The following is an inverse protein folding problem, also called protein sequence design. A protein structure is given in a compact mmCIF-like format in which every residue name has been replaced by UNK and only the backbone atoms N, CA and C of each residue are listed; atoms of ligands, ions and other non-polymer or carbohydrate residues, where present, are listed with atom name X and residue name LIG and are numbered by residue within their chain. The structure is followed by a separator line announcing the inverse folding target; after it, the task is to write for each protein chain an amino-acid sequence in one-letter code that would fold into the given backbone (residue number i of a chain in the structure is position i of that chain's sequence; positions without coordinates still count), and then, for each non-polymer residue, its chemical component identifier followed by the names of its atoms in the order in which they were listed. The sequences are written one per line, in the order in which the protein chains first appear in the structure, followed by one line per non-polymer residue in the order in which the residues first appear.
data_IF_721096715037
#
_entry.id   IF_721096715037
#
_cell.length_a   1.000
_cell.length_b   1.000
_cell.length_c   1.000
_cell.angle_alpha   90.00
_cell.angle_beta   90.00
_cell.angle_gamma   90.00
#
_symmetry.space_group_name_H-M   'P 1'
#
loop_
_entity.id
_entity.type
_entity.pdbx_description
1 polymer ?
#
# COMPACT_ATOMS: atom_id res chain seq x y z
N UNK A 1 -7.97 -20.09 -34.49
CA UNK A 1 -8.97 -20.83 -33.81
C UNK A 1 -10.57 -19.87 -34.80
N UNK A 2 -11.19 -20.27 -34.49
CA UNK A 2 -12.37 -19.96 -34.95
C UNK A 2 -13.09 -18.63 -34.18
N UNK A 3 -13.07 -17.10 -34.81
CA UNK A 3 -13.71 -16.67 -33.99
C UNK A 3 -15.63 -16.62 -34.02
N UNK A 4 -16.48 -15.88 -32.81
CA UNK A 4 -17.78 -16.48 -33.28
C UNK A 4 -18.51 -15.58 -34.06
N UNK A 5 -17.71 -14.52 -34.57
CA UNK A 5 -18.05 -12.94 -36.15
C UNK A 5 -17.07 -13.56 -37.08
N UNK A 6 -16.36 -15.04 -37.16
CA UNK A 6 -15.76 -14.76 -38.03
C UNK A 6 -16.04 -14.76 -39.78
N UNK A 7 -16.21 -14.21 -41.05
CA UNK A 7 -16.68 -14.65 -41.99
C UNK A 7 -16.12 -15.66 -42.68
N UNK A 8 -16.94 -16.46 -43.81
CA UNK A 8 -16.68 -17.40 -44.41
C UNK A 8 -15.57 -17.18 -45.18
N UNK A 9 -14.11 -17.59 -45.44
CA UNK A 9 -13.44 -17.61 -45.93
C UNK A 9 -11.96 -16.03 -45.89
N UNK A 10 -12.50 -15.74 -44.03
CA UNK A 10 -11.55 -15.55 -43.29
C UNK A 10 -10.27 -16.31 -42.89
N UNK A 11 -9.06 -15.87 -42.62
CA UNK A 11 -7.84 -16.67 -42.27
C UNK A 11 -8.33 -17.21 -40.43
N UNK A 12 -7.85 -18.53 -40.06
CA UNK A 12 -8.11 -18.77 -38.66
C UNK A 12 -7.49 -17.09 -38.04
N UNK A 13 -8.16 -17.20 -36.66
CA UNK A 13 -7.18 -16.04 -35.79
C UNK A 13 -6.42 -17.29 -35.27
N UNK A 14 -4.78 -16.44 -35.31
CA UNK A 14 -4.36 -16.78 -34.06
C UNK A 14 -3.54 -16.02 -33.19
N UNK A 15 -2.74 -16.21 -32.10
CA UNK A 15 -2.55 -15.12 -31.10
C UNK A 15 -0.67 -15.45 -31.80
N UNK A 16 -0.32 -13.47 -32.08
CA UNK A 16 1.21 -13.65 -32.24
C UNK A 16 2.36 -14.41 -31.35
N UNK A 17 3.00 -15.12 -31.56
CA UNK A 17 4.41 -15.06 -30.52
C UNK A 17 5.18 -14.13 -29.59
N UNK A 18 4.81 -13.03 -30.53
CA UNK A 18 5.53 -11.26 -29.32
C UNK A 18 4.02 -10.37 -29.07
N UNK A 19 3.31 -11.58 -28.27
CA UNK A 19 2.03 -11.08 -27.61
C UNK A 19 2.08 -10.92 -26.59
N UNK A 20 1.86 -9.71 -25.82
CA UNK A 20 2.47 -10.29 -23.84
C UNK A 20 0.92 -9.37 -23.44
N UNK A 21 0.80 -10.24 -22.63
CA UNK A 21 -0.90 -9.60 -21.89
C UNK A 21 -0.10 -9.39 -20.84
N UNK A 22 -0.40 -8.17 -20.12
CA UNK A 22 -0.24 -8.11 -18.53
C UNK A 22 -1.42 -7.40 -17.83
N UNK A 23 -2.48 -8.61 -16.87
CA UNK A 23 -3.23 -7.77 -16.11
C UNK A 23 -2.76 -6.88 -14.98
N UNK A 24 -3.65 -6.11 -14.40
CA UNK A 24 -3.58 -5.79 -13.02
C UNK A 24 -4.83 -6.44 -11.94
N UNK A 25 -4.46 -6.75 -11.44
CA UNK A 25 -5.75 -7.37 -10.60
C UNK A 25 -5.71 -6.51 -8.98
N UNK A 26 -6.63 -6.00 -8.06
CA UNK A 26 -7.20 -5.74 -6.88
C UNK A 26 -7.66 -7.07 -6.73
N UNK A 27 -6.63 -7.33 -5.55
CA UNK A 27 -6.53 -8.25 -4.74
C UNK A 27 -7.70 -7.91 -3.52
N UNK A 28 -7.84 -6.80 -3.35
CA UNK A 28 -8.85 -6.70 -2.23
C UNK A 28 -10.84 -6.92 -2.34
N UNK A 29 -10.62 -6.92 -3.84
CA UNK A 29 -12.47 -6.74 -4.06
C UNK A 29 -12.38 -8.08 -4.39
N UNK A 30 -13.72 -9.21 -3.88
CA UNK A 30 -13.48 -10.35 -3.49
C UNK A 30 -14.33 -11.06 -3.97
N UNK A 31 -15.21 -9.48 -5.22
CA UNK A 31 -16.10 -9.96 -6.20
C UNK A 31 -15.98 -10.79 -7.22
N UNK A 32 -14.68 -10.51 -7.54
CA UNK A 32 -14.17 -10.85 -9.15
C UNK A 32 -13.23 -12.56 -8.38
N UNK A 33 -13.17 -13.34 -6.94
CA UNK A 33 -12.84 -14.22 -7.00
C UNK A 33 -13.43 -15.44 -7.50
N UNK A 34 -14.24 -15.33 -8.70
CA UNK A 34 -14.70 -16.74 -9.18
C UNK A 34 -13.70 -16.70 -11.05
N UNK A 35 -13.86 -15.23 -11.20
CA UNK A 35 -13.54 -15.17 -12.25
C UNK A 35 -11.69 -15.56 -12.64
N UNK A 36 -11.08 -15.39 -11.21
CA UNK A 36 -9.55 -15.50 -10.85
C UNK A 36 -9.43 -16.93 -11.24
N UNK A 37 -10.20 -18.06 -11.09
CA UNK A 37 -9.77 -19.08 -10.97
C UNK A 37 -9.26 -19.55 -12.54
N UNK A 38 -10.28 -19.35 -13.11
CA UNK A 38 -10.27 -19.77 -14.52
C UNK A 38 -8.79 -18.74 -15.04
N UNK A 39 -8.13 -17.56 -15.09
CA UNK A 39 -7.44 -16.96 -15.43
C UNK A 39 -6.22 -17.40 -14.43
N UNK A 40 -6.15 -17.01 -13.30
CA UNK A 40 -4.91 -18.38 -12.67
C UNK A 40 -4.38 -19.55 -13.54
N UNK A 41 -4.81 -20.40 -14.33
CA UNK A 41 -4.46 -21.32 -15.19
C UNK A 41 -4.15 -20.81 -16.73
N UNK A 42 -3.96 -19.59 -16.75
CA UNK A 42 -3.62 -18.68 -18.14
C UNK A 42 -2.44 -17.78 -17.65
N UNK A 43 -2.36 -17.38 -16.85
CA UNK A 43 -1.57 -16.19 -16.31
C UNK A 43 -0.31 -16.66 -14.96
N UNK A 44 0.88 -16.54 -15.13
CA UNK A 44 2.00 -16.06 -13.91
C UNK A 44 1.77 -14.82 -13.13
N UNK A 45 0.84 -15.14 -12.05
CA UNK A 45 0.92 -14.10 -11.10
C UNK A 45 1.46 -13.99 -10.20
N UNK A 46 2.01 -12.30 -10.10
CA UNK A 46 2.98 -11.54 -9.05
C UNK A 46 2.41 -10.53 -8.58
N UNK A 47 2.62 -11.07 -7.17
CA UNK A 47 1.79 -10.63 -6.03
C UNK A 47 2.63 -8.93 -5.49
N UNK A 48 1.63 -8.23 -5.33
CA UNK A 48 2.43 -7.07 -4.92
C UNK A 48 1.86 -6.40 -3.70
N UNK A 49 2.96 -7.43 -2.34
CA UNK A 49 3.06 -6.58 -0.52
C UNK A 49 3.75 -5.18 -0.16
N UNK A 50 2.96 -4.74 0.45
CA UNK A 50 3.63 -3.39 0.79
C UNK A 50 4.79 -3.78 1.68
N UNK A 51 4.98 -4.90 2.21
CA UNK A 51 6.04 -5.37 3.22
C UNK A 51 7.10 -5.96 2.26
N UNK A 52 7.03 -6.35 1.20
CA UNK A 52 8.33 -6.92 0.19
C UNK A 52 8.51 -5.69 -1.13
N UNK A 53 10.03 -5.80 -1.60
CA UNK A 53 10.32 -5.44 -2.55
C UNK A 53 9.48 -5.42 -3.94
N UNK A 54 9.60 -4.77 -5.16
CA UNK A 54 9.68 -3.14 -5.18
C UNK A 54 8.89 -2.17 -3.99
N UNK A 55 8.04 -2.51 -3.54
CA UNK A 55 7.01 -1.83 -2.97
C UNK A 55 6.97 -1.64 -1.36
N UNK A 56 7.89 -1.79 -0.65
CA UNK A 56 8.69 -1.64 0.79
C UNK A 56 9.06 -0.57 0.44
N UNK A 57 8.82 0.59 1.57
CA UNK A 57 9.70 1.65 1.39
C UNK A 57 9.39 3.01 0.33
N UNK A 58 8.45 2.41 -0.12
CA UNK A 58 8.10 3.30 -2.00
C UNK A 58 7.82 4.46 -1.32
N UNK A 59 6.60 4.90 -0.66
CA UNK A 59 6.12 6.23 -0.59
C UNK A 59 7.28 6.82 0.28
N UNK A 60 8.12 6.59 1.12
CA UNK A 60 9.29 7.33 1.59
C UNK A 60 10.38 7.59 0.60
N UNK A 61 10.45 7.09 -0.22
CA UNK A 61 12.13 7.39 -1.63
C UNK A 61 11.03 7.92 -2.67
N UNK A 62 9.50 8.00 -2.47
CA UNK A 62 9.01 8.71 -3.71
C UNK A 62 9.11 10.18 -3.12
N UNK A 63 9.03 10.37 -1.64
CA UNK A 63 8.98 11.66 -0.99
C UNK A 63 10.21 12.44 -0.92
N UNK A 64 11.32 11.27 -0.57
CA UNK A 64 13.17 11.63 -0.82
C UNK A 64 13.04 12.24 -2.71
N UNK A 65 12.78 11.79 -3.34
CA UNK A 65 12.84 11.74 -5.30
C UNK A 65 12.39 13.40 -5.11
N UNK A 66 11.30 13.74 -4.67
CA UNK A 66 10.33 15.12 -5.08
C UNK A 66 10.85 15.99 -3.87
N UNK A 67 12.07 15.84 -2.95
CA UNK A 67 12.13 17.08 -2.47
C UNK A 67 11.54 17.02 -1.03
N UNK A 68 10.34 16.24 -0.99
CA UNK A 68 9.35 16.43 0.11
C UNK A 68 9.63 15.63 1.70
N UNK A 69 11.12 15.80 2.01
CA UNK A 69 11.40 14.91 3.37
C UNK A 69 10.91 15.38 4.34
N UNK A 70 10.51 16.73 4.40
CA UNK A 70 9.75 16.81 5.96
C UNK A 70 8.60 16.20 5.84
N UNK A 71 7.57 15.75 4.38
CA UNK A 71 6.57 14.92 4.96
C UNK A 71 6.91 13.21 5.05
N UNK A 72 7.85 12.79 5.25
CA UNK A 72 8.92 11.51 6.01
C UNK A 72 8.13 10.82 6.81
N UNK A 73 7.47 11.43 8.16
CA UNK A 73 6.71 10.82 9.12
C UNK A 73 5.10 10.14 7.91
N UNK A 74 4.70 10.41 7.27
CA UNK A 74 3.80 10.19 6.37
C UNK A 74 4.12 8.15 5.97
N UNK A 75 5.16 8.21 5.78
CA UNK A 75 5.58 7.24 5.73
C UNK A 75 5.50 6.04 6.27
N UNK A 76 6.05 6.21 7.62
CA UNK A 76 6.17 5.58 9.12
C UNK A 76 4.32 5.54 9.41
N UNK A 77 3.71 6.40 9.40
CA UNK A 77 2.24 6.36 9.86
C UNK A 77 1.74 5.30 8.61
N UNK A 78 1.75 5.55 7.58
CA UNK A 78 1.65 4.29 6.42
C UNK A 78 1.45 2.76 6.75
N UNK A 79 2.85 2.86 7.23
CA UNK A 79 3.70 1.76 7.87
C UNK A 79 3.22 1.13 8.67
N UNK A 80 2.93 1.69 10.10
CA UNK A 80 2.09 1.65 10.89
C UNK A 80 0.74 1.24 11.03
N UNK A 81 -0.16 1.83 10.33
CA UNK A 81 -1.06 1.87 10.07
C UNK A 81 -1.53 0.23 9.37
N UNK A 82 -0.32 0.30 8.30
CA UNK A 82 -0.52 -1.22 7.48
C UNK A 82 -0.20 -2.34 8.75
N UNK A 83 0.51 -2.28 9.61
CA UNK A 83 1.20 -3.22 10.58
C UNK A 83 0.10 -3.67 11.35
N UNK A 84 -0.83 -2.31 11.71
CA UNK A 84 -1.72 -2.48 12.38
C UNK A 84 -3.48 -3.36 11.94
N UNK A 85 -3.26 -2.74 10.74
CA UNK A 85 -4.43 -3.87 9.76
C UNK A 85 -4.16 -5.50 9.64
N UNK A 86 -2.68 -5.16 9.78
CA UNK A 86 -2.44 -7.17 9.98
C UNK A 86 -3.32 -8.37 8.88
N UNK A 87 -3.29 -7.26 7.40
CA UNK A 87 -4.16 -7.63 6.34
C UNK A 87 -3.66 -7.25 5.01
N UNK A 88 -2.99 -8.00 4.69
CA UNK A 88 -1.78 -7.79 3.39
C UNK A 88 -2.94 -7.29 2.02
N UNK A 89 -4.19 -7.84 2.13
CA UNK A 89 -5.01 -7.72 0.82
C UNK A 89 -5.74 -6.51 1.51
N UNK A 90 -6.06 -5.89 2.46
CA UNK A 90 -6.49 -4.57 2.96
C UNK A 90 -5.45 -3.57 3.14
N UNK A 91 -3.92 -3.92 2.85
CA UNK A 91 -3.15 -3.12 3.01
C UNK A 91 -3.31 -1.45 2.34
N UNK A 92 -3.24 -0.85 3.25
CA UNK A 92 -3.66 0.85 2.23
C UNK A 92 -2.28 1.34 1.39
N UNK A 93 -2.77 1.74 0.40
CA UNK A 93 -1.57 1.77 -0.85
C UNK A 93 -1.09 2.89 -0.55
N UNK A 94 0.07 3.73 -0.82
CA UNK A 94 1.10 4.53 -0.52
C UNK A 94 0.79 6.00 -1.86
N UNK A 95 -0.44 5.51 -2.81
CA UNK A 95 -0.53 6.16 -3.89
C UNK A 95 -1.75 7.69 -3.03
N UNK A 96 -2.28 7.31 -2.30
CA UNK A 96 -3.00 8.19 -1.23
C UNK A 96 -2.21 9.99 -1.27
N UNK A 97 -0.95 9.21 -1.02
CA UNK A 97 -0.11 10.76 -0.74
C UNK A 97 0.94 11.00 -1.81
N UNK A 98 0.94 10.00 -2.97
CA UNK A 98 1.79 10.24 -3.82
C UNK A 98 1.58 11.54 -4.63
N UNK A 99 1.71 13.11 -4.19
CA UNK A 99 1.56 14.09 -5.30
C UNK A 99 2.00 15.02 -4.80
N UNK A 100 2.25 15.98 -5.27
CA UNK A 100 3.59 16.93 -5.09
C UNK A 100 3.08 17.89 -4.46
N UNK A 101 2.04 18.04 -4.08
CA UNK A 101 0.80 19.18 -3.19
C UNK A 101 0.72 18.79 -1.88
N UNK A 102 1.78 17.77 -1.53
CA UNK A 102 1.33 17.12 -0.32
C UNK A 102 2.06 18.29 0.94
N UNK A 103 1.10 18.41 1.75
CA UNK A 103 1.02 19.11 2.88
C UNK A 103 0.38 18.81 3.99
N UNK A 104 0.15 19.07 5.36
CA UNK A 104 0.13 18.94 6.61
C UNK A 104 -1.84 18.17 6.48
N UNK A 105 -2.31 19.57 5.75
CA UNK A 105 -3.74 19.55 5.70
C UNK A 105 -4.56 18.97 4.56
N UNK A 106 -3.42 18.36 3.65
CA UNK A 106 -4.07 17.50 2.62
C UNK A 106 -3.89 16.04 3.29
N UNK A 107 -3.10 15.72 4.28
CA UNK A 107 -2.63 14.69 4.98
C UNK A 107 -3.73 14.13 6.02
N UNK A 108 -4.17 15.79 6.24
CA UNK A 108 -5.21 15.39 7.39
C UNK A 108 -6.83 14.91 6.96
N UNK A 109 -6.77 15.66 5.81
CA UNK A 109 -7.89 15.55 4.64
C UNK A 109 -8.09 14.08 4.24
N UNK A 110 -7.19 13.63 3.38
CA UNK A 110 -7.06 12.32 3.00
C UNK A 110 -7.34 11.37 4.00
N UNK A 111 -6.78 11.21 5.45
CA UNK A 111 -6.55 10.08 5.95
C UNK A 111 -8.17 10.08 6.83
N UNK A 112 -8.95 11.08 6.53
CA UNK A 112 -10.12 11.65 7.43
C UNK A 112 -11.31 10.91 6.74
N UNK A 113 -10.78 11.44 5.34
CA UNK A 113 -12.00 10.98 4.13
C UNK A 113 -11.74 9.91 3.47
N UNK A 114 -10.70 9.06 3.41
CA UNK A 114 -10.40 8.09 2.72
C UNK A 114 -9.92 7.11 3.07
N UNK A 115 -8.73 7.47 4.43
CA UNK A 115 -8.46 6.35 4.87
C UNK A 115 -8.77 5.72 5.84
N UNK A 116 -9.52 6.32 7.08
CA UNK A 116 -10.68 5.95 7.58
C UNK A 116 -11.83 5.19 7.38
N UNK A 117 -12.55 5.75 6.23
CA UNK A 117 -13.75 5.50 6.00
C UNK A 117 -13.40 3.42 5.12
N UNK A 118 -12.07 3.60 4.17
CA UNK A 118 -11.59 2.42 3.94
C UNK A 118 -11.41 1.12 5.19
N UNK A 119 -10.95 1.62 6.38
CA UNK A 119 -10.28 1.15 7.39
C UNK A 119 -11.48 0.73 8.13
N UNK A 120 -12.52 1.64 8.38
CA UNK A 120 -13.82 1.16 8.62
C UNK A 120 -14.69 -0.34 8.34
N UNK A 121 -14.38 -0.11 6.97
CA UNK A 121 -15.08 -1.20 5.75
C UNK A 121 -14.44 -2.55 6.29
N UNK A 122 -12.57 -2.59 6.88
CA UNK A 122 -12.19 -3.61 7.21
C UNK A 122 -12.33 -4.18 8.01
N UNK A 123 -12.46 -3.28 9.02
CA UNK A 123 -12.72 -3.71 10.56
C UNK A 123 -13.56 -4.23 11.16
N UNK A 124 -15.04 -4.87 9.87
CA UNK A 124 -16.23 -5.21 9.78
C UNK A 124 -16.14 -6.15 11.20
N UNK A 125 -16.77 -5.53 12.41
CA UNK A 125 -17.02 -6.36 13.82
C UNK A 125 -15.95 -5.85 14.74
N UNK A 126 -14.81 -5.15 14.08
CA UNK A 126 -14.09 -4.34 14.93
C UNK A 126 -13.85 -3.49 15.43
N UNK A 127 -14.85 -2.64 15.26
CA UNK A 127 -14.58 -0.96 15.28
C UNK A 127 -14.45 -0.23 16.26
N UNK A 128 -14.63 -1.13 17.53
CA UNK A 128 -13.72 -0.38 18.63
C UNK A 128 -11.90 -0.28 18.10
N UNK A 129 -11.63 -0.96 17.40
CA UNK A 129 -10.11 -0.60 16.98
C UNK A 129 -10.21 0.49 16.21
N UNK A 130 -10.97 1.28 15.73
CA UNK A 130 -10.78 2.08 14.41
C UNK A 130 -9.69 3.55 15.08
N UNK A 131 -10.17 3.32 16.64
CA UNK A 131 -9.49 4.57 17.52
C UNK A 131 -7.94 4.10 17.30
N UNK A 132 -7.40 2.78 16.95
CA UNK A 132 -6.10 2.62 16.93
C UNK A 132 -5.44 3.55 15.72
N UNK A 133 -6.56 3.80 14.83
CA UNK A 133 -6.07 4.80 12.84
C UNK A 133 -5.98 5.93 13.57
N UNK A 134 -6.12 6.49 14.28
CA UNK A 134 -6.54 7.94 14.45
C UNK A 134 -4.92 8.28 13.61
N UNK A 135 -5.09 9.41 13.25
CA UNK A 135 -4.13 10.09 12.83
C UNK A 135 -2.83 10.46 13.89
N UNK A 136 -3.61 10.74 14.93
CA UNK A 136 -2.83 11.68 16.14
C UNK A 136 -2.15 10.48 16.83
N UNK A 137 -2.77 9.48 17.21
CA UNK A 137 -1.60 8.49 17.48
C UNK A 137 -1.05 7.75 16.90
N UNK A 138 -1.18 7.01 15.36
CA UNK A 138 -0.12 7.03 14.96
C UNK A 138 1.08 7.96 14.32
N UNK A 139 0.77 9.04 14.80
CA UNK A 139 1.78 10.14 14.32
C UNK A 139 2.93 10.23 16.30
N UNK A 140 2.03 10.06 17.37
CA UNK A 140 2.72 10.32 18.59
C UNK A 140 3.53 9.03 18.78
N UNK A 141 3.42 8.03 18.02
CA UNK A 141 4.04 6.71 18.12
C UNK A 141 5.74 7.41 17.45
N UNK A 142 5.60 8.10 16.63
CA UNK A 142 7.60 8.15 16.23
C UNK A 142 7.69 9.44 17.53
N UNK A 143 7.38 9.95 18.32
CA UNK A 143 7.61 11.28 19.15
C UNK A 143 8.41 10.06 20.19
N UNK A 144 8.00 8.93 20.73
CA UNK A 144 8.37 8.30 21.86
C UNK A 144 9.51 7.63 21.47
N UNK A 145 9.63 7.03 20.11
CA UNK A 145 11.02 6.27 19.65
C UNK A 145 11.94 7.27 19.59
N UNK A 146 12.39 8.34 18.87
CA UNK A 146 13.38 9.40 19.12
C UNK A 146 13.80 9.47 20.60
N UNK A 147 12.55 9.68 21.79
CA UNK A 147 13.26 9.96 22.80
C UNK A 147 14.14 8.65 23.50
N UNK A 148 14.26 7.54 23.10
CA UNK A 148 14.42 6.32 23.96
C UNK A 148 16.10 6.04 23.20
N UNK A 149 16.38 6.49 21.89
CA UNK A 149 17.31 6.53 21.10
C UNK A 149 18.56 7.43 21.77
N UNK A 150 18.35 8.26 22.68
CA UNK A 150 19.38 9.79 22.99
C UNK A 150 19.28 9.09 24.48
N UNK A 151 19.24 8.40 25.73
CA UNK A 151 19.53 8.05 26.62
C UNK A 151 20.68 6.93 27.17
N UNK A 152 20.84 6.48 26.26
CA UNK A 152 22.14 5.53 26.40
C UNK A 152 23.57 5.65 26.27
N UNK A 153 23.83 6.91 25.69
CA UNK A 153 25.08 8.02 25.22
C UNK A 153 26.04 8.64 26.69
N UNK A 154 25.91 7.52 27.77
CA UNK A 154 26.96 8.58 28.85
C UNK A 154 26.89 7.75 30.05
N UNK A 155 27.96 6.87 30.17
CA UNK A 155 28.87 6.24 31.37
C UNK A 155 29.72 7.18 31.28
N UNK A 156 30.28 7.65 32.69
CA UNK A 156 31.60 8.44 33.06
C UNK A 156 32.68 7.39 33.15
N UNK A 157 33.90 7.96 32.50
CA UNK A 157 34.88 7.24 33.08
C UNK A 157 36.08 8.26 34.12
N UNK A 158 35.43 7.22 34.66
CA UNK A 158 36.23 7.73 36.27
C UNK A 158 37.97 7.05 35.91
N UNK A 159 38.52 8.36 36.18
CA UNK A 159 40.13 8.34 36.43
C UNK A 159 40.65 9.35 37.78
N UNK A 160 41.12 8.20 38.24
CA UNK A 160 42.49 8.41 39.62
C UNK A 160 42.17 7.46 40.81
#
# INVERSE_FOLDING_TARGET
MDLMYQRDGEAPFTMPDNLRIIGTMNTADRSIALVDLALRRRFAFVGFSMAEEPIKGLLRRWLEAKQLTHMGWVADVLERANTALDDRHAAIGPSYFMHEELDHAAVERIWKHNVLPYVEEHLFGEHDRLAEFALDKLRRADDAGDQEQNEDGGAPQAGA
#
